data_IF_542935981721
#
_entry.id   IF_542935981721
#
_cell.length_a   1.000
_cell.length_b   1.000
_cell.length_c   1.000
_cell.angle_alpha   90.00
_cell.angle_beta   90.00
_cell.angle_gamma   90.00
#
_symmetry.space_group_name_H-M   'P 1'
#
loop_
_entity.id
_entity.type
_entity.pdbx_description
1 polymer ?
#
# COMPACT_ATOMS: atom_id res chain seq x y z
N UNK A 1 -8.95 -15.35 -38.35
CA UNK A 1 -9.83 -14.60 -37.96
C UNK A 1 -9.98 -15.57 -36.33
N UNK A 2 -9.72 -14.24 -35.20
CA UNK A 2 -9.38 -14.91 -33.57
C UNK A 2 -11.56 -15.00 -33.68
N UNK A 3 -11.93 -16.22 -33.17
CA UNK A 3 -13.21 -16.08 -32.69
C UNK A 3 -13.02 -15.75 -31.45
N UNK A 4 -13.49 -14.65 -31.19
CA UNK A 4 -14.21 -13.89 -30.55
C UNK A 4 -14.97 -14.41 -29.34
N UNK A 5 -14.94 -14.68 -27.82
CA UNK A 5 -16.26 -15.29 -27.28
C UNK A 5 -16.64 -13.87 -26.30
N UNK A 6 -18.13 -14.16 -25.80
CA UNK A 6 -18.83 -12.83 -25.31
C UNK A 6 -19.51 -13.45 -24.40
N UNK A 7 -19.63 -12.17 -23.03
CA UNK A 7 -20.45 -12.06 -22.08
C UNK A 7 -21.97 -11.47 -22.48
N UNK A 8 -23.08 -12.37 -21.87
CA UNK A 8 -24.58 -11.12 -22.10
C UNK A 8 -24.43 -10.20 -21.77
N UNK A 9 -25.36 -9.08 -22.23
CA UNK A 9 -25.60 -7.88 -21.24
C UNK A 9 -26.29 -7.74 -19.80
N UNK A 10 -25.57 -7.01 -19.42
CA UNK A 10 -26.31 -6.98 -18.06
C UNK A 10 -27.85 -6.11 -18.69
N UNK A 11 -28.80 -6.07 -17.24
CA UNK A 11 -30.04 -5.68 -17.07
C UNK A 11 -29.61 -4.08 -16.87
N UNK A 12 -28.76 -3.48 -16.67
CA UNK A 12 -28.89 -2.20 -16.76
C UNK A 12 -27.92 -1.41 -18.50
N UNK A 13 -26.94 -2.58 -18.74
CA UNK A 13 -26.74 -2.01 -20.04
C UNK A 13 -28.12 -2.46 -21.28
N UNK A 14 -28.74 -3.22 -21.51
CA UNK A 14 -29.73 -3.44 -22.01
C UNK A 14 -30.20 -2.37 -21.74
N UNK A 15 -31.32 -1.57 -20.53
CA UNK A 15 -31.21 -0.37 -20.85
C UNK A 15 -31.15 0.60 -21.22
N UNK A 16 -29.47 0.31 -21.73
CA UNK A 16 -28.77 1.58 -22.94
C UNK A 16 -29.82 1.30 -24.16
N UNK A 17 -30.42 0.61 -24.41
CA UNK A 17 -30.90 -0.01 -25.92
C UNK A 17 -32.01 0.97 -25.78
N UNK A 18 -32.13 2.04 -25.79
CA UNK A 18 -33.25 2.49 -25.18
C UNK A 18 -34.17 3.63 -26.24
N UNK A 19 -33.30 3.56 -27.60
CA UNK A 19 -33.76 3.63 -29.04
C UNK A 19 -34.98 2.64 -29.94
N UNK A 20 -36.17 3.00 -30.24
CA UNK A 20 -36.78 2.13 -31.63
C UNK A 20 -36.72 3.01 -32.76
N UNK A 21 -36.22 1.97 -33.70
CA UNK A 21 -36.41 2.51 -35.06
C UNK A 21 -38.04 2.09 -35.53
N UNK A 22 -37.93 2.68 -37.28
CA UNK A 22 -39.41 2.44 -37.55
C UNK A 22 -40.09 0.81 -37.64
N UNK A 23 -38.84 -0.02 -37.84
CA UNK A 23 -39.51 -1.53 -37.60
C UNK A 23 -39.88 -1.70 -36.40
N UNK A 24 -39.81 -1.67 -35.03
CA UNK A 24 -40.00 -1.94 -34.22
C UNK A 24 -38.53 -2.08 -33.34
N UNK A 25 -37.04 -2.25 -33.81
CA UNK A 25 -36.21 -2.46 -33.40
C UNK A 25 -35.58 -2.17 -32.47
N UNK A 26 -34.94 -2.15 -31.12
CA UNK A 26 -34.23 -1.55 -30.18
C UNK A 26 -32.61 -1.49 -30.38
N UNK A 27 -32.27 0.02 -30.20
CA UNK A 27 -30.92 -0.19 -30.72
C UNK A 27 -30.13 1.35 -29.35
N UNK A 28 -28.97 1.40 -29.25
CA UNK A 28 -28.41 2.66 -29.03
C UNK A 28 -27.29 2.99 -29.79
N UNK A 29 -27.32 4.51 -29.81
CA UNK A 29 -26.34 5.33 -30.63
C UNK A 29 -25.06 5.31 -30.05
N UNK A 30 -24.07 4.59 -31.08
CA UNK A 30 -22.46 4.66 -30.88
C UNK A 30 -21.99 5.78 -31.02
N UNK A 31 -22.25 6.76 -32.31
CA UNK A 31 -22.14 7.80 -32.95
C UNK A 31 -23.26 8.45 -33.28
N UNK A 32 -22.65 9.55 -33.96
CA UNK A 32 -23.77 10.35 -35.34
C UNK A 32 -24.79 9.20 -36.79
N UNK A 33 -23.43 8.56 -36.44
CA UNK A 33 -23.75 7.51 -38.15
C UNK A 33 -23.86 6.39 -37.34
N UNK A 34 -23.62 5.82 -36.53
CA UNK A 34 -23.55 4.31 -36.08
C UNK A 34 -24.58 3.89 -35.14
N UNK A 35 -25.29 3.10 -35.34
CA UNK A 35 -26.37 2.15 -34.44
C UNK A 35 -25.78 0.99 -33.94
N UNK A 36 -26.24 0.33 -32.84
CA UNK A 36 -26.17 -0.86 -33.12
C UNK A 36 -27.55 -1.48 -32.16
N UNK A 37 -27.91 -2.22 -32.74
CA UNK A 37 -29.09 -2.72 -32.74
C UNK A 37 -29.23 -3.77 -31.75
N UNK A 38 -29.89 -4.34 -30.69
CA UNK A 38 -30.23 -5.14 -30.16
C UNK A 38 -30.07 -6.67 -30.25
N UNK A 39 -30.90 -7.05 -31.17
CA UNK A 39 -30.84 -7.85 -31.77
C UNK A 39 -29.52 -8.83 -32.51
N UNK A 40 -28.84 -7.65 -33.22
CA UNK A 40 -27.43 -7.95 -33.39
C UNK A 40 -26.14 -8.10 -32.54
N UNK A 41 -26.71 -7.47 -31.33
CA UNK A 41 -25.55 -7.20 -29.94
C UNK A 41 -25.03 -8.63 -29.40
N UNK A 42 -23.83 -8.79 -29.47
CA UNK A 42 -23.24 -10.37 -29.47
C UNK A 42 -23.01 -10.56 -28.28
N UNK A 43 -23.02 -9.59 -27.28
CA UNK A 43 -23.04 -9.06 -26.05
C UNK A 43 -21.12 -8.24 -25.49
N UNK A 44 -20.52 -8.44 -24.38
CA UNK A 44 -19.73 -7.43 -24.19
C UNK A 44 -18.73 -8.56 -24.72
N UNK A 45 -17.30 -8.58 -25.42
CA UNK A 45 -15.93 -9.23 -25.54
C UNK A 45 -15.62 -9.68 -24.69
N UNK A 46 -15.25 -11.03 -24.65
CA UNK A 46 -14.10 -11.18 -23.33
C UNK A 46 -12.87 -10.43 -23.33
N UNK A 47 -12.76 -9.72 -22.66
CA UNK A 47 -11.30 -9.19 -22.41
C UNK A 47 -10.92 -9.59 -21.70
N UNK A 48 -9.09 -9.04 -21.50
CA UNK A 48 -8.17 -9.31 -20.67
C UNK A 48 -8.07 -8.01 -19.47
N UNK A 49 -9.13 -6.53 -20.51
CA UNK A 49 -9.42 -5.08 -19.48
C UNK A 49 -10.45 -5.20 -19.37
N UNK A 50 -10.91 -5.38 -17.32
CA UNK A 50 -12.29 -5.17 -17.41
C UNK A 50 -13.01 -3.89 -17.32
N UNK A 51 -13.48 -3.56 -18.49
CA UNK A 51 -14.53 -2.61 -18.80
C UNK A 51 -16.30 -2.02 -18.31
N UNK A 52 -15.90 -3.13 -16.99
CA UNK A 52 -17.52 -3.29 -16.49
C UNK A 52 -17.49 -2.27 -15.00
N UNK A 53 -16.02 -2.55 -14.73
CA UNK A 53 -15.87 -1.35 -13.44
C UNK A 53 -15.11 0.07 -13.55
N UNK A 54 -16.02 1.12 -13.26
CA UNK A 54 -15.65 2.45 -13.56
C UNK A 54 -14.21 3.12 -12.58
N UNK A 55 -13.01 3.57 -13.17
CA UNK A 55 -12.21 3.95 -12.13
C UNK A 55 -13.04 5.17 -11.77
N UNK A 56 -12.10 5.81 -10.70
CA UNK A 56 -12.78 7.24 -10.02
C UNK A 56 -12.53 8.10 -10.73
N UNK A 57 -11.23 7.97 -11.44
CA UNK A 57 -11.48 9.41 -12.80
C UNK A 57 -12.99 9.63 -13.47
N UNK A 58 -13.41 8.73 -13.28
CA UNK A 58 -15.18 8.67 -14.47
C UNK A 58 -15.66 8.74 -13.58
N UNK A 59 -15.48 8.34 -12.41
CA UNK A 59 -16.70 8.30 -10.65
C UNK A 59 -15.94 9.03 -9.89
N UNK A 60 -16.41 10.71 -9.97
CA UNK A 60 -15.77 11.03 -9.26
C UNK A 60 -16.63 11.76 -7.48
N UNK A 61 -17.37 11.14 -7.71
CA UNK A 61 -18.73 11.27 -6.49
C UNK A 61 -18.95 10.25 -5.72
N UNK A 62 -18.33 9.00 -5.69
CA UNK A 62 -18.21 7.78 -4.78
C UNK A 62 -18.17 8.20 -3.68
N UNK A 63 -19.07 7.80 -2.77
CA UNK A 63 -19.02 7.64 -1.28
C UNK A 63 -17.97 7.37 -0.88
N UNK A 64 -17.36 6.64 -1.13
CA UNK A 64 -16.33 5.19 -0.65
C UNK A 64 -14.57 5.96 -1.45
N UNK A 65 -15.13 7.14 -1.94
CA UNK A 65 -13.39 7.76 -1.89
C UNK A 65 -12.76 8.77 -1.04
N UNK A 66 -11.39 8.03 -0.46
CA UNK A 66 -11.16 8.85 0.52
C UNK A 66 -10.35 9.76 0.49
N UNK A 67 -10.23 10.22 -0.80
CA UNK A 67 -9.46 11.68 -1.38
C UNK A 67 -7.84 10.94 -1.72
N UNK A 68 -7.59 9.69 -1.76
CA UNK A 68 -6.16 9.10 -2.22
C UNK A 68 -6.20 9.29 -3.72
N UNK A 69 -5.20 9.80 -4.36
CA UNK A 69 -5.57 10.11 -5.92
C UNK A 69 -5.69 8.47 -6.44
N UNK A 70 -4.82 7.52 -6.19
CA UNK A 70 -5.01 6.35 -7.07
C UNK A 70 -5.61 5.15 -6.57
N UNK A 71 -6.22 5.11 -5.74
CA UNK A 71 -7.70 4.61 -4.78
C UNK A 71 -8.53 3.40 -6.10
N UNK A 72 -8.16 1.96 -5.74
CA UNK A 72 -8.96 1.30 -6.43
C UNK A 72 -10.24 0.99 -6.19
N UNK A 73 -11.44 1.29 -6.90
CA UNK A 73 -12.75 0.51 -6.35
C UNK A 73 -12.99 -0.43 -5.60
N UNK A 74 -13.84 -0.48 -4.66
CA UNK A 74 -14.50 -1.51 -3.73
C UNK A 74 -14.85 -2.81 -4.28
N UNK A 75 -15.45 -2.34 -5.19
CA UNK A 75 -15.95 -3.69 -6.40
C UNK A 75 -15.12 -4.21 -7.24
N UNK A 76 -14.07 -3.97 -7.64
CA UNK A 76 -12.83 -4.10 -8.36
C UNK A 76 -12.09 -5.30 -7.42
N UNK A 77 -11.95 -4.81 -5.90
CA UNK A 77 -10.99 -5.57 -5.33
C UNK A 77 -11.50 -6.93 -4.96
N UNK A 78 -13.35 -6.54 -4.18
CA UNK A 78 -14.33 -7.87 -4.22
C UNK A 78 -14.17 -8.91 -5.01
N UNK A 79 -13.82 -8.13 -6.36
CA UNK A 79 -14.32 -9.43 -7.77
C UNK A 79 -12.92 -10.18 -7.56
N UNK A 80 -11.61 -9.39 -7.31
CA UNK A 80 -10.25 -10.16 -7.14
C UNK A 80 -10.73 -11.39 -6.17
N UNK A 81 -10.97 -10.97 -4.80
CA UNK A 81 -10.95 -11.34 -3.63
C UNK A 81 -12.01 -12.83 -3.67
N UNK A 82 -13.29 -12.43 -4.44
CA UNK A 82 -14.23 -13.36 -4.26
C UNK A 82 -13.47 -14.43 -5.33
N UNK A 83 -12.57 -14.44 -6.22
CA UNK A 83 -12.14 -15.33 -7.71
C UNK A 83 -11.09 -16.12 -6.91
N UNK A 84 -10.19 -15.99 -5.86
CA UNK A 84 -9.32 -15.68 -5.23
C UNK A 84 -9.10 -16.77 -3.60
N UNK A 85 -10.32 -16.58 -3.28
CA UNK A 85 -9.87 -16.39 -1.56
C UNK A 85 -11.63 -16.92 -1.30
N UNK A 86 -11.24 -18.25 -0.17
CA UNK A 86 -12.85 -18.64 0.87
C UNK A 86 -12.66 -17.31 1.49
N UNK A 87 -13.97 -17.89 2.70
CA UNK A 87 -14.08 -17.12 3.83
C UNK A 87 -12.90 -17.13 4.51
N UNK A 88 -12.47 -16.76 6.12
CA UNK A 88 -11.30 -16.80 6.99
C UNK A 88 -10.24 -16.69 6.32
N UNK A 89 -9.84 -17.00 4.90
CA UNK A 89 -8.59 -17.05 4.42
C UNK A 89 -7.85 -15.39 4.64
N UNK A 90 -6.71 -15.62 4.47
CA UNK A 90 -5.72 -14.22 4.95
C UNK A 90 -5.40 -13.70 3.37
N UNK A 91 -5.76 -12.61 3.00
CA UNK A 91 -5.37 -11.66 2.18
C UNK A 91 -4.33 -10.77 2.28
N UNK A 92 -3.05 -10.57 1.79
CA UNK A 92 -1.92 -9.90 1.89
C UNK A 92 -1.88 -8.96 0.73
N UNK A 93 -1.31 -7.77 1.08
CA UNK A 93 -1.58 -6.29 0.11
C UNK A 93 -0.52 -5.83 0.88
N UNK A 94 0.94 -5.89 0.47
CA UNK A 94 2.24 -5.06 0.57
C UNK A 94 2.11 -3.62 -0.23
N UNK A 95 1.24 -3.17 -0.47
CA UNK A 95 1.53 -2.21 -1.31
C UNK A 95 -0.30 -1.10 -0.77
N UNK A 96 -0.51 -1.27 0.44
CA UNK A 96 -2.22 -1.36 0.90
C UNK A 96 -2.69 0.46 0.48
N UNK A 97 -2.24 1.48 0.27
CA UNK A 97 -2.31 2.69 -0.01
C UNK A 97 -3.31 3.00 0.70
N UNK A 98 -4.39 3.77 0.41
CA UNK A 98 -5.72 3.93 0.88
C UNK A 98 -6.39 2.88 1.78
N UNK A 99 -5.82 1.48 1.82
CA UNK A 99 -6.36 0.22 2.65
C UNK A 99 -7.64 -0.13 1.60
N UNK A 100 -7.90 -0.06 0.04
CA UNK A 100 -9.65 -0.68 -0.42
C UNK A 100 -9.17 -2.77 -0.01
N UNK A 101 -8.34 -3.19 -0.15
CA UNK A 101 -8.09 -4.34 0.06
C UNK A 101 -8.18 -4.89 1.20
N UNK A 102 -7.51 -4.29 2.30
CA UNK A 102 -8.13 -4.32 3.67
C UNK A 102 -9.33 -3.93 3.98
N UNK A 103 -10.15 -3.24 3.40
CA UNK A 103 -11.46 -3.13 4.12
C UNK A 103 -12.45 -3.97 3.39
N UNK A 104 -11.80 -4.00 2.20
CA UNK A 104 -12.78 -5.25 1.38
C UNK A 104 -12.60 -6.89 1.65
N UNK A 105 -11.38 -7.00 2.11
CA UNK A 105 -11.63 -8.19 3.11
C UNK A 105 -12.32 -8.26 4.20
N UNK A 106 -11.93 -7.33 5.07
CA UNK A 106 -12.93 -7.48 6.57
C UNK A 106 -14.58 -7.03 6.24
N UNK A 107 -15.00 -6.48 4.93
CA UNK A 107 -16.10 -6.39 4.67
C UNK A 107 -16.95 -7.58 4.11
N UNK A 108 -15.99 -8.74 3.93
CA UNK A 108 -16.24 -10.38 3.52
C UNK A 108 -15.74 -10.97 4.15
N UNK A 109 -15.22 -11.11 5.33
CA UNK A 109 -15.52 -12.04 6.28
C UNK A 109 -13.59 -12.71 5.82
N UNK A 110 -12.67 -11.73 5.21
CA UNK A 110 -11.22 -12.56 5.29
C UNK A 110 -10.24 -12.12 6.36
N UNK A 111 -9.61 -12.77 6.80
CA UNK A 111 -8.48 -12.17 7.35
C UNK A 111 -7.11 -11.12 6.75
N UNK A 112 -6.98 -10.62 6.96
CA UNK A 112 -5.67 -9.39 5.95
C UNK A 112 -4.71 -9.12 6.68
N UNK A 113 -3.48 -8.69 5.90
CA UNK A 113 -2.48 -8.48 6.01
C UNK A 113 -2.41 -7.20 5.41
N UNK A 114 -1.72 -5.72 5.68
CA UNK A 114 -1.84 -4.99 4.86
C UNK A 114 -0.41 -4.18 5.52
N UNK A 115 0.29 -3.86 3.99
CA UNK A 115 1.79 -3.01 4.22
C UNK A 115 1.33 -1.64 3.75
N UNK A 116 1.70 -0.70 4.44
CA UNK A 116 1.94 0.60 4.27
C UNK A 116 3.46 1.30 4.63
N UNK A 117 3.79 2.35 4.00
CA UNK A 117 5.08 2.94 4.50
C UNK A 117 4.66 4.68 4.49
N UNK A 118 3.71 5.16 3.29
CA UNK A 118 3.46 6.37 3.34
C UNK A 118 2.54 6.65 4.29
N UNK A 119 2.68 7.77 5.25
CA UNK A 119 2.03 8.89 6.00
C UNK A 119 1.08 9.87 5.44
N UNK A 120 -0.39 8.95 5.14
CA UNK A 120 -1.18 10.61 4.51
C UNK A 120 -2.42 10.64 5.08
N UNK A 121 -2.32 11.47 6.35
CA UNK A 121 -3.12 12.11 7.59
C UNK A 121 -4.27 11.98 6.87
N UNK A 122 -5.32 12.50 6.59
CA UNK A 122 -6.51 11.78 6.02
C UNK A 122 -7.12 11.23 5.19
N UNK A 123 -6.39 10.55 4.35
CA UNK A 123 -6.05 9.49 3.42
C UNK A 123 -5.74 8.04 3.93
N UNK A 124 -5.47 8.28 5.28
CA UNK A 124 -4.91 7.00 5.64
C UNK A 124 -5.39 5.88 5.77
N UNK A 125 -4.72 4.75 5.73
CA UNK A 125 -5.21 3.57 5.82
C UNK A 125 -6.19 3.33 7.01
N UNK A 126 -5.44 3.26 8.42
CA UNK A 126 -6.06 3.28 9.25
C UNK A 126 -7.41 4.03 9.57
N UNK A 127 -7.82 5.42 9.26
CA UNK A 127 -8.47 6.37 9.38
C UNK A 127 -9.67 5.73 8.43
N UNK A 128 -9.62 4.70 7.39
CA UNK A 128 -10.54 4.30 6.86
C UNK A 128 -10.84 3.13 7.59
N UNK A 129 -10.27 2.09 7.65
CA UNK A 129 -10.44 1.08 8.55
C UNK A 129 -10.92 1.32 10.00
N UNK A 130 -10.97 2.14 10.68
CA UNK A 130 -11.25 2.77 11.98
C UNK A 130 -13.20 2.87 10.84
N UNK A 131 -13.05 3.55 10.51
CA UNK A 131 -14.63 3.67 9.54
C UNK A 131 -15.43 2.84 9.02
N UNK A 132 -14.28 1.35 8.54
CA UNK A 132 -15.10 0.33 8.00
C UNK A 132 -15.12 -0.44 9.21
N UNK A 133 -14.77 -0.64 10.57
CA UNK A 133 -15.03 -1.68 11.72
C UNK A 133 -16.71 -0.73 12.17
N UNK A 134 -16.53 0.61 12.00
CA UNK A 134 -17.69 1.15 12.79
C UNK A 134 -19.19 1.52 11.83
N UNK A 135 -19.05 0.26 10.52
CA UNK A 135 -20.06 0.33 9.67
C UNK A 135 -20.43 0.84 8.65
N UNK A 136 -19.17 1.75 8.06
CA UNK A 136 -19.30 2.11 6.93
C UNK A 136 -20.12 1.67 5.81
N UNK A 137 -20.73 2.45 5.41
CA UNK A 137 -21.84 1.85 4.37
C UNK A 137 -21.39 2.04 2.76
N UNK A 138 -20.12 2.44 2.73
CA UNK A 138 -19.88 3.02 1.42
C UNK A 138 -19.11 1.65 0.47
N UNK A 139 -19.08 1.95 -0.77
CA UNK A 139 -18.33 0.48 -1.43
C UNK A 139 -19.36 -0.33 -1.73
N UNK A 140 -18.64 -1.65 -1.54
CA UNK A 140 -19.53 -3.02 -1.45
C UNK A 140 -20.20 -3.30 -0.38
N UNK A 141 -20.17 -2.20 1.11
CA UNK A 141 -21.11 -2.98 2.00
C UNK A 141 -22.69 -3.47 1.96
N UNK A 142 -23.52 -2.68 1.08
CA UNK A 142 -24.33 -3.05 0.96
C UNK A 142 -24.59 -4.40 0.12
N UNK A 143 -23.84 -4.67 -0.71
CA UNK A 143 -23.78 -5.55 -1.57
C UNK A 143 -23.03 -6.85 -0.84
N UNK A 144 -22.84 -6.26 0.44
CA UNK A 144 -22.41 -8.22 1.03
C UNK A 144 -23.45 -8.25 2.41
N UNK A 145 -23.87 -7.40 2.76
CA UNK A 145 -24.85 -7.15 4.13
C UNK A 145 -24.04 -6.31 5.09
N UNK A 146 -22.71 -5.64 4.94
CA UNK A 146 -21.86 -5.60 6.26
C UNK A 146 -22.54 -4.04 6.94
N UNK A 147 -22.65 -4.88 8.30
CA UNK A 147 -23.02 -4.13 9.44
C UNK A 147 -21.74 -3.50 10.15
N UNK A 148 -20.49 -3.50 9.87
CA UNK A 148 -19.34 -2.93 11.08
C UNK A 148 -18.49 -4.44 11.77
N UNK A 149 -17.91 -3.74 12.24
CA UNK A 149 -17.57 -4.96 13.67
C UNK A 149 -16.11 -5.23 12.89
N UNK A 150 -15.60 -6.46 13.86
CA UNK A 150 -14.03 -7.06 14.12
C UNK A 150 -13.45 -5.81 14.60
N UNK A 151 -11.72 -6.16 14.32
CA UNK A 151 -10.63 -5.51 14.75
C UNK A 151 -9.29 -5.63 13.82
N UNK A 152 -8.38 -4.68 14.34
CA UNK A 152 -7.10 -5.02 13.44
C UNK A 152 -6.02 -4.43 14.44
N UNK A 153 -4.98 -4.89 14.09
CA UNK A 153 -3.82 -4.45 14.62
C UNK A 153 -2.64 -3.91 14.19
N UNK A 154 -2.21 -2.50 14.66
CA UNK A 154 -1.50 -1.87 14.10
C UNK A 154 0.11 -1.94 14.63
N UNK A 155 0.78 -2.35 13.88
CA UNK A 155 2.06 -2.48 14.55
C UNK A 155 2.98 -1.39 13.19
N UNK A 156 4.12 -0.96 13.74
CA UNK A 156 5.42 -0.38 13.16
C UNK A 156 6.76 -1.22 13.69
N UNK A 157 7.20 -1.30 12.75
CA UNK A 157 8.86 -1.93 12.56
C UNK A 157 9.75 -1.04 13.21
N UNK A 158 10.45 -1.87 15.09
CA UNK A 158 11.57 -1.13 15.54
C UNK A 158 12.65 -0.55 14.93
N UNK A 159 12.88 0.59 14.53
CA UNK A 159 13.79 1.51 13.76
C UNK A 159 15.29 0.98 14.28
N UNK A 160 16.14 0.47 13.56
CA UNK A 160 17.81 0.62 13.78
C UNK A 160 18.01 1.80 13.17
N UNK A 161 18.76 1.44 11.63
CA UNK A 161 19.75 1.83 11.11
C UNK A 161 18.77 3.20 10.59
N UNK A 162 17.48 3.08 9.96
CA UNK A 162 16.63 4.19 9.80
C UNK A 162 16.12 5.02 10.79
N UNK A 163 16.64 4.79 12.33
CA UNK A 163 16.66 6.12 12.93
C UNK A 163 17.58 6.82 13.16
N UNK A 164 19.22 6.24 12.39
CA UNK A 164 19.99 7.05 11.87
C UNK A 164 19.74 7.80 10.82
N UNK A 165 19.01 6.99 9.93
CA UNK A 165 18.40 7.52 8.37
C UNK A 165 17.67 8.98 8.81
N UNK A 166 16.84 8.89 9.50
CA UNK A 166 15.96 10.06 9.72
C UNK A 166 16.92 11.34 10.28
N UNK A 167 17.46 11.16 11.34
CA UNK A 167 18.85 12.04 11.58
C UNK A 167 19.44 12.39 10.80
N UNK A 168 19.79 11.93 9.79
CA UNK A 168 21.08 11.91 8.39
C UNK A 168 20.00 13.19 7.55
N UNK A 169 18.63 12.50 7.87
CA UNK A 169 18.03 13.90 6.79
C UNK A 169 17.44 15.31 7.74
N UNK A 170 17.29 14.64 8.10
CA UNK A 170 17.26 16.59 9.53
C UNK A 170 18.29 16.79 9.96
N UNK A 171 19.39 16.58 9.84
CA UNK A 171 20.31 16.91 10.22
C UNK A 171 21.08 18.70 9.04
N UNK A 172 21.14 20.05 9.92
CA UNK A 172 20.82 21.04 9.25
C UNK A 172 22.31 21.36 8.83
N UNK A 173 23.42 21.02 9.54
CA UNK A 173 24.69 21.53 9.47
C UNK A 173 25.19 20.44 9.30
N UNK A 174 26.37 20.87 8.92
CA UNK A 174 27.82 19.79 8.30
C UNK A 174 28.13 19.45 10.07
N UNK A 175 28.52 20.11 10.90
CA UNK A 175 28.92 19.80 12.41
C UNK A 175 27.63 18.12 12.82
N UNK A 176 26.69 18.63 12.66
CA UNK A 176 26.02 17.68 13.17
C UNK A 176 25.62 16.52 12.51
N UNK A 177 26.11 16.22 11.48
CA UNK A 177 26.52 15.08 10.58
C UNK A 177 27.71 14.38 11.11
N UNK A 178 28.87 14.98 11.33
CA UNK A 178 30.06 14.66 12.03
C UNK A 178 30.19 14.07 13.21
N UNK A 179 28.98 14.87 14.12
CA UNK A 179 28.76 13.66 15.44
C UNK A 179 28.17 12.46 15.30
N UNK A 180 27.29 12.92 13.83
CA UNK A 180 26.37 11.42 14.05
C UNK A 180 26.86 10.63 13.61
N UNK A 181 28.01 10.65 12.10
CA UNK A 181 28.67 9.59 12.20
C UNK A 181 29.42 9.07 13.55
N UNK A 182 30.37 9.90 14.09
CA UNK A 182 30.36 9.20 15.38
C UNK A 182 30.01 8.32 15.96
N UNK A 183 28.73 8.61 16.23
CA UNK A 183 27.73 7.54 16.45
C UNK A 183 27.30 6.65 16.03
N UNK A 184 27.54 6.85 14.86
CA UNK A 184 27.12 5.59 13.37
C UNK A 184 28.91 4.56 13.87
N UNK A 185 29.39 5.03 13.99
CA UNK A 185 30.88 4.44 14.04
C UNK A 185 30.82 3.95 15.66
N UNK A 186 30.52 4.40 16.28
CA UNK A 186 30.35 3.61 17.74
C UNK A 186 29.74 2.50 17.75
N UNK A 187 28.02 3.08 17.41
CA UNK A 187 27.09 2.02 18.04
C UNK A 187 25.97 1.30 16.59
N UNK A 188 26.73 1.26 15.50
CA UNK A 188 26.00 0.83 14.18
C UNK A 188 26.78 -0.46 13.85
N UNK A 189 26.40 -1.56 13.66
CA UNK A 189 27.05 -2.66 13.07
C UNK A 189 27.16 -2.10 11.29
N UNK A 190 28.28 -1.01 11.31
CA UNK A 190 28.41 -1.07 9.89
C UNK A 190 29.26 -2.09 9.43
N UNK A 191 29.15 -2.32 7.81
CA UNK A 191 29.35 -3.31 7.29
C UNK A 191 31.18 -3.31 7.11
N UNK A 192 32.17 -3.60 8.47
CA UNK A 192 33.27 -3.35 8.64
C UNK A 192 34.06 -4.67 8.23
N UNK A 193 34.00 -5.25 7.09
CA UNK A 193 34.72 -6.30 6.44
C UNK A 193 36.25 -5.87 7.18
N UNK A 194 36.43 -4.30 6.94
CA UNK A 194 38.02 -4.47 7.27
C UNK A 194 37.78 -2.81 8.58
N UNK A 195 38.46 -3.39 9.87
CA UNK A 195 39.13 -2.30 10.73
C UNK A 195 38.04 -2.13 11.71
N UNK A 196 38.58 -1.76 13.09
CA UNK A 196 37.52 -1.70 14.11
C UNK A 196 38.01 -0.12 14.58
N UNK A 197 39.24 0.73 14.35
CA UNK A 197 39.20 2.01 14.42
C UNK A 197 39.37 2.74 12.84
N UNK A 198 38.32 3.93 13.72
CA UNK A 198 37.82 5.24 12.67
C UNK A 198 38.92 5.96 11.90
N UNK A 199 39.45 5.46 10.89
CA UNK A 199 41.17 6.49 10.69
C UNK A 199 40.57 7.79 11.08
N UNK A 200 41.63 7.93 11.88
CA UNK A 200 41.31 10.39 11.55
C UNK A 200 41.59 10.52 10.50
N UNK A 201 41.76 10.39 9.72
CA UNK A 201 41.71 10.51 8.25
C UNK A 201 40.50 10.40 7.33
N UNK A 202 39.85 9.67 7.75
CA UNK A 202 38.13 9.87 6.91
C UNK A 202 37.56 10.88 7.78
N UNK A 203 37.66 11.18 9.00
CA UNK A 203 36.98 12.42 9.64
C UNK A 203 37.54 13.37 8.88
N UNK A 204 38.85 13.31 8.58
CA UNK A 204 39.16 14.92 7.69
C UNK A 204 38.86 14.71 6.67
N UNK A 205 38.78 13.93 6.11
CA UNK A 205 38.19 13.96 4.66
C UNK A 205 36.85 14.05 4.71
N UNK A 206 35.89 13.51 5.47
CA UNK A 206 34.32 13.78 5.78
C UNK A 206 34.17 15.59 5.69
N UNK A 207 34.77 15.80 6.86
CA UNK A 207 34.88 17.34 6.86
C UNK A 207 35.45 18.43 5.85
N UNK A 208 35.78 17.89 5.15
CA UNK A 208 36.90 18.59 3.73
C UNK A 208 35.85 18.49 2.60
N UNK A 209 34.54 17.60 2.58
CA UNK A 209 34.05 17.09 1.82
C UNK A 209 32.79 18.18 2.18
N UNK A 210 32.37 18.50 3.12
CA UNK A 210 31.36 19.58 4.05
C UNK A 210 31.49 20.57 3.43
N UNK A 211 32.87 20.99 3.13
CA UNK A 211 33.35 22.75 2.61
C UNK A 211 33.46 22.80 1.58
N UNK A 212 32.86 21.76 0.26
CA UNK A 212 32.73 21.78 -1.04
C UNK A 212 31.57 22.15 -1.10
N UNK A 213 31.49 22.67 -2.34
CA UNK A 213 30.11 23.42 -3.28
C UNK A 213 28.98 22.13 -2.90
N UNK A 214 27.71 22.63 -2.47
CA UNK A 214 26.97 21.27 -2.02
C UNK A 214 27.22 20.35 -1.21
N UNK A 215 28.68 20.75 -0.18
CA UNK A 215 28.90 20.01 0.84
C UNK A 215 28.18 19.00 1.79
N UNK A 216 26.88 19.79 2.30
CA UNK A 216 25.94 18.99 3.31
C UNK A 216 25.31 18.06 2.59
N UNK A 217 24.69 18.20 1.40
CA UNK A 217 24.01 16.99 0.73
C UNK A 217 25.36 15.83 0.46
N UNK A 218 26.28 16.46 0.06
CA UNK A 218 27.06 15.26 -0.37
C UNK A 218 27.53 14.39 0.73
N UNK A 219 27.91 15.20 2.01
CA UNK A 219 27.62 14.57 3.86
C UNK A 219 26.53 13.26 4.04
N UNK A 220 25.69 14.07 3.49
CA UNK A 220 24.78 13.22 3.98
C UNK A 220 24.32 12.05 2.98
N UNK A 221 24.20 12.29 1.87
CA UNK A 221 24.84 10.88 0.64
C UNK A 221 25.27 9.89 1.06
N UNK A 222 26.45 10.84 1.64
CA UNK A 222 27.92 9.08 1.74
C UNK A 222 27.48 8.46 3.10
N UNK A 223 26.64 8.96 4.54
CA UNK A 223 26.03 8.78 5.44
C UNK A 223 25.46 7.50 5.16
N UNK A 224 24.05 8.21 4.40
CA UNK A 224 23.21 7.17 4.00
C UNK A 224 23.81 6.02 3.09
N UNK A 225 24.93 6.31 2.46
CA UNK A 225 25.59 5.08 1.80
C UNK A 225 26.07 4.26 2.89
N UNK A 226 27.16 4.85 3.64
CA UNK A 226 27.54 3.72 4.54
C UNK A 226 26.85 3.12 5.78
N UNK A 227 24.97 3.78 5.95
CA UNK A 227 24.18 2.93 6.58
C UNK A 227 24.28 1.27 5.81
N UNK A 228 23.83 -0.07 6.75
CA UNK A 228 23.48 -1.20 6.31
C UNK A 228 21.96 -1.09 5.80
N UNK A 229 21.67 -1.50 4.62
CA UNK A 229 19.94 -1.21 4.43
C UNK A 229 19.64 -2.31 4.58
N UNK A 230 19.98 -3.40 4.74
CA UNK A 230 19.72 -4.96 5.24
C UNK A 230 19.55 -4.94 6.94
N UNK A 231 19.85 -4.12 7.94
CA UNK A 231 19.32 -3.47 9.48
C UNK A 231 18.74 -2.68 9.35
N UNK A 232 17.99 -1.80 8.46
CA UNK A 232 17.35 -0.59 8.83
C UNK A 232 16.24 -0.85 9.86
N UNK A 233 15.58 -1.69 10.09
CA UNK A 233 15.22 -2.44 11.36
C UNK A 233 15.40 -3.46 12.21
N UNK A 234 15.17 -3.61 13.39
CA UNK A 234 15.82 -4.30 14.72
C UNK A 234 15.18 -6.36 13.78
N UNK A 235 15.99 -6.82 13.32
CA UNK A 235 15.88 -8.53 13.16
C UNK A 235 15.54 -9.07 14.25
N UNK A 236 14.06 -9.90 13.37
CA UNK A 236 13.72 -10.73 14.94
C UNK A 236 14.22 -11.86 15.44
N UNK A 237 15.45 -12.44 14.97
CA UNK A 237 16.56 -13.37 15.66
C UNK A 237 17.59 -12.65 16.29
N UNK A 238 17.50 -11.36 16.79
CA UNK A 238 18.44 -10.06 17.78
C UNK A 238 17.37 -9.72 18.98
N UNK A 239 15.44 -9.87 18.99
CA UNK A 239 14.87 -9.20 19.61
C UNK A 239 15.26 -9.65 20.62
N UNK A 240 16.04 -10.49 21.46
CA UNK A 240 16.46 -10.61 23.01
C UNK A 240 17.92 -10.50 23.08
N UNK A 241 18.69 -9.54 22.32
CA UNK A 241 20.01 -8.48 22.34
C UNK A 241 19.65 -7.31 23.11
N UNK A 242 20.28 -7.05 24.50
CA UNK A 242 19.91 -6.30 25.69
C UNK A 242 20.83 -4.39 24.29
N UNK A 243 21.08 -4.57 23.57
CA UNK A 243 21.47 -3.47 23.10
C UNK A 243 20.23 -2.73 21.93
N UNK A 244 19.66 -3.69 21.72
CA UNK A 244 17.93 -3.28 21.51
C UNK A 244 17.09 -2.44 22.60
N UNK A 245 17.09 -3.25 23.96
CA UNK A 245 16.16 -2.77 25.01
C UNK A 245 14.82 -3.09 24.16
N UNK A 246 14.34 -4.31 23.74
CA UNK A 246 13.08 -4.35 23.29
C UNK A 246 12.06 -4.91 24.54
N UNK A 247 10.95 -4.14 24.73
CA UNK A 247 10.20 -4.42 25.48
C UNK A 247 9.74 -6.15 25.29
N UNK A 248 9.63 -6.05 26.94
CA UNK A 248 8.82 -7.23 27.46
C UNK A 248 7.49 -8.03 26.74
N UNK A 249 6.81 -6.34 26.30
CA UNK A 249 5.18 -6.34 25.81
C UNK A 249 5.65 -7.14 24.06
N UNK A 250 6.44 -6.94 23.83
CA UNK A 250 6.62 -6.40 22.01
C UNK A 250 7.26 -7.66 22.06
N UNK A 251 8.37 -8.22 22.70
CA UNK A 251 8.62 -10.09 22.64
C UNK A 251 7.40 -10.66 22.41
N UNK A 252 6.76 -10.45 23.68
CA UNK A 252 5.03 -11.23 23.75
C UNK A 252 4.24 -11.08 22.75
N UNK A 253 4.02 -10.03 21.65
CA UNK A 253 3.46 -9.81 20.82
C UNK A 253 3.87 -10.41 19.41
N UNK A 254 5.06 -10.29 18.97
CA UNK A 254 5.60 -11.13 18.09
C UNK A 254 5.93 -12.57 18.55
N UNK A 255 6.28 -13.15 19.81
CA UNK A 255 5.79 -14.51 19.57
C UNK A 255 4.43 -14.57 19.24
N UNK A 256 3.33 -14.06 19.92
CA UNK A 256 2.07 -14.69 19.63
C UNK A 256 1.88 -14.21 18.12
N UNK A 257 2.21 -13.57 17.45
CA UNK A 257 2.26 -13.37 15.67
C UNK A 257 2.36 -14.17 15.30
N UNK A 258 3.91 -15.38 15.62
CA UNK A 258 4.93 -16.39 15.24
C UNK A 258 4.00 -17.95 15.24
N UNK A 259 3.19 -17.42 16.85
CA UNK A 259 2.82 -18.67 17.14
C UNK A 259 3.38 -19.82 17.90
N UNK A 260 4.49 -19.00 18.31
CA UNK A 260 5.89 -19.94 19.49
C UNK A 260 4.83 -20.12 20.66
N UNK A 261 3.68 -20.01 21.11
CA UNK A 261 2.81 -20.64 22.61
C UNK A 261 1.31 -20.80 22.10
N UNK A 262 1.23 -21.07 20.75
CA UNK A 262 -0.51 -21.84 20.33
C UNK A 262 -0.21 -23.41 20.25
#
# INVERSE_FOLDING_TARGET
>A
MIHKLYLPYSKEQLKRFSSVDSDGRKYKTITKTKKLYLDEAKGLPIADVWLDIASFQTIVNSPEITGFKTQKPEILIKRIIEASSNENDIVLDFCLGSGTTAAVSQKMGRQYIGIEQLEYSECDSVERLKKVINGDKSGISKAVDWQGGGDFIYCEMMKYNEAFADKIQSAKTCEELVELWKDIAENSFLNWYVNPEMPEEAVNDFIEIGKSENGLEKQKKLLAEMLNKNQLYVNLSEIDDADFNVSEEDKKLNQLFYGENA
#
